data_IF_521051834502
#
_entry.id   IF_521051834502
#
_cell.length_a   1.000
_cell.length_b   1.000
_cell.length_c   1.000
_cell.angle_alpha   90.00
_cell.angle_beta   90.00
_cell.angle_gamma   90.00
#
_symmetry.space_group_name_H-M   'P 1'
#
loop_
_entity.id
_entity.type
_entity.pdbx_description
1 polymer ?
#
# COMPACT_ATOMS: atom_id res chain seq x y z
N UNK A 1 -29.14 -10.77 -82.69
CA UNK A 1 -28.73 -10.68 -83.26
C UNK A 1 -27.25 -9.34 -83.22
N UNK A 2 -25.90 -9.59 -82.95
CA UNK A 2 -25.48 -8.30 -82.41
C UNK A 2 -25.26 -7.66 -81.06
N UNK A 3 -23.92 -7.92 -80.06
CA UNK A 3 -22.50 -7.79 -80.12
C UNK A 3 -21.98 -6.32 -79.87
N UNK A 4 -21.78 -6.20 -78.93
CA UNK A 4 -20.84 -5.68 -78.09
C UNK A 4 -20.30 -3.98 -78.68
N UNK A 5 -20.15 -2.88 -77.93
CA UNK A 5 -18.60 -2.30 -77.79
C UNK A 5 -18.96 -1.41 -76.58
N UNK A 6 -18.05 -1.34 -75.35
CA UNK A 6 -16.85 -0.91 -75.28
C UNK A 6 -17.32 0.59 -74.59
N UNK A 7 -16.64 0.86 -73.56
CA UNK A 7 -16.18 1.48 -72.49
C UNK A 7 -15.55 1.45 -71.22
N UNK A 8 -14.28 1.42 -71.21
CA UNK A 8 -13.43 0.98 -69.79
C UNK A 8 -13.33 2.48 -69.48
N UNK A 9 -13.61 2.23 -67.99
CA UNK A 9 -12.97 3.69 -67.30
C UNK A 9 -12.93 3.06 -65.90
N UNK A 10 -10.92 2.90 -65.78
CA UNK A 10 -10.26 2.85 -64.72
C UNK A 10 -10.75 3.79 -64.02
N UNK A 11 -11.29 3.80 -62.49
CA UNK A 11 -10.46 5.02 -61.89
C UNK A 11 -9.76 4.08 -60.74
N UNK A 12 -8.45 3.98 -60.65
CA UNK A 12 -7.68 3.46 -59.17
C UNK A 12 -8.02 4.81 -58.13
N UNK A 13 -8.10 4.28 -57.11
CA UNK A 13 -7.96 5.02 -55.73
C UNK A 13 -9.28 5.52 -55.20
N UNK A 14 -9.50 5.83 -54.14
CA UNK A 14 -8.07 5.05 -52.47
C UNK A 14 -9.58 4.69 -51.63
N UNK A 15 -9.47 3.84 -51.09
CA UNK A 15 -10.38 3.45 -49.67
C UNK A 15 -9.91 4.05 -49.13
N UNK A 16 -10.74 5.14 -48.67
CA UNK A 16 -10.91 5.97 -47.33
C UNK A 16 -11.57 4.87 -46.26
N UNK A 17 -10.55 4.41 -45.64
CA UNK A 17 -10.99 3.41 -44.38
C UNK A 17 -11.61 4.36 -43.35
N UNK A 18 -12.53 4.65 -43.13
CA UNK A 18 -13.43 5.45 -41.71
C UNK A 18 -13.01 4.53 -40.41
N UNK A 19 -11.55 4.32 -39.92
CA UNK A 19 -11.07 3.89 -38.87
C UNK A 19 -12.62 4.84 -37.88
N UNK A 20 -13.46 4.36 -37.11
CA UNK A 20 -13.98 4.57 -36.06
C UNK A 20 -12.90 5.13 -35.05
N UNK A 21 -12.72 6.73 -34.52
CA UNK A 21 -12.33 6.72 -33.27
C UNK A 21 -13.02 6.34 -32.62
N UNK A 22 -12.79 5.00 -31.71
CA UNK A 22 -13.44 4.42 -30.49
C UNK A 22 -12.88 5.65 -29.53
N UNK A 23 -13.44 6.35 -28.73
CA UNK A 23 -13.34 6.96 -27.58
C UNK A 23 -12.35 6.43 -26.85
N UNK A 24 -10.90 6.16 -26.48
CA UNK A 24 -9.91 5.60 -25.47
C UNK A 24 -10.52 6.57 -24.09
N UNK A 25 -11.46 6.26 -23.75
CA UNK A 25 -11.96 6.54 -22.63
C UNK A 25 -10.31 5.80 -21.64
N UNK A 26 -9.57 6.69 -21.24
CA UNK A 26 -8.42 6.26 -20.46
C UNK A 26 -9.01 5.71 -19.18
N UNK A 27 -9.69 4.37 -19.06
CA UNK A 27 -9.78 3.40 -17.86
C UNK A 27 -8.26 3.61 -17.63
N UNK A 28 -7.71 4.20 -16.42
CA UNK A 28 -6.94 3.57 -15.67
C UNK A 28 -6.79 2.68 -15.49
N UNK A 29 -6.27 1.66 -16.09
CA UNK A 29 -5.69 0.13 -15.80
C UNK A 29 -4.88 0.16 -14.31
N UNK A 30 -5.59 0.61 -13.19
CA UNK A 30 -4.48 0.22 -12.32
C UNK A 30 -4.77 -1.53 -11.85
N UNK A 31 -4.00 -2.05 -12.33
CA UNK A 31 -3.68 -3.79 -12.23
C UNK A 31 -3.20 -3.45 -11.46
N UNK A 32 -3.52 -3.49 -10.16
CA UNK A 32 -2.88 -4.23 -9.09
C UNK A 32 -3.81 -4.14 -7.48
N UNK A 33 -5.03 -5.38 -7.32
CA UNK A 33 -5.36 -5.16 -6.30
C UNK A 33 -5.17 -6.94 -6.22
N UNK A 34 -4.57 -7.77 -5.34
CA UNK A 34 -5.35 -7.91 -3.97
C UNK A 34 -4.38 -7.82 -2.49
N UNK A 35 -3.60 -7.24 -2.66
CA UNK A 35 -2.07 -7.31 -1.22
C UNK A 35 -2.72 -5.57 -0.37
N UNK A 36 -3.04 -4.95 -0.94
CA UNK A 36 -3.84 -3.48 -0.73
C UNK A 36 -4.08 -3.53 0.73
N UNK A 37 -4.77 -4.48 1.55
CA UNK A 37 -5.12 -4.02 3.12
C UNK A 37 -4.46 -4.94 4.11
N UNK A 38 -3.66 -4.78 3.50
CA UNK A 38 -1.90 -5.60 4.45
C UNK A 38 -1.52 -4.44 4.91
N UNK A 39 -0.72 -4.07 6.70
CA UNK A 39 -0.36 -3.01 6.69
C UNK A 39 -0.94 -1.66 7.03
N UNK A 40 -1.98 -1.30 6.47
CA UNK A 40 -2.88 -0.35 6.46
C UNK A 40 -3.58 -0.50 7.88
N UNK A 41 -3.54 0.98 8.27
CA UNK A 41 -4.71 1.57 9.56
C UNK A 41 -6.06 1.42 8.86
N UNK A 42 -6.79 0.73 8.76
CA UNK A 42 -8.10 1.16 8.54
C UNK A 42 -9.14 1.24 9.70
N UNK A 43 -9.46 2.50 9.82
CA UNK A 43 -10.47 3.55 10.82
C UNK A 43 -11.75 3.55 10.44
N UNK A 44 -12.46 2.71 11.56
CA UNK A 44 -14.31 2.29 11.71
C UNK A 44 -14.44 3.87 10.86
N UNK A 45 -15.26 3.62 10.30
CA UNK A 45 -16.79 4.65 10.04
C UNK A 45 -18.34 4.40 10.58
N UNK A 46 -18.12 5.69 11.24
CA UNK A 46 -19.61 5.94 11.81
C UNK A 46 -20.90 5.77 10.44
N UNK A 47 -21.42 4.52 10.28
CA UNK A 47 -22.51 4.50 8.98
C UNK A 47 -23.79 5.56 9.29
N UNK A 48 -23.72 6.53 10.28
CA UNK A 48 -25.04 7.76 10.32
C UNK A 48 -24.18 8.92 9.71
N UNK A 49 -22.70 9.11 9.23
CA UNK A 49 -22.47 10.38 8.84
C UNK A 49 -21.19 10.01 8.01
N UNK A 50 -21.04 9.90 6.46
CA UNK A 50 -19.39 9.42 5.75
C UNK A 50 -18.74 10.64 6.42
N UNK A 51 -17.85 10.93 6.83
CA UNK A 51 -16.57 12.00 6.76
C UNK A 51 -16.35 13.18 7.67
N UNK A 52 -16.82 12.28 9.28
CA UNK A 52 -17.09 13.40 10.14
C UNK A 52 -16.08 12.30 11.46
N UNK A 53 -15.03 12.29 11.85
CA UNK A 53 -14.32 11.51 12.47
C UNK A 53 -13.36 12.33 13.75
N UNK A 54 -13.69 12.19 14.65
CA UNK A 54 -12.74 12.95 16.07
C UNK A 54 -11.60 11.92 16.43
N UNK A 55 -10.43 12.18 16.37
CA UNK A 55 -9.11 11.37 16.61
C UNK A 55 -9.32 10.80 17.95
N UNK A 56 -10.35 9.54 18.06
CA UNK A 56 -10.45 8.47 19.18
C UNK A 56 -10.55 7.14 18.96
N UNK A 57 -10.60 7.06 17.17
CA UNK A 57 -11.73 6.19 16.76
C UNK A 57 -10.91 4.64 16.41
N UNK A 58 -12.18 3.95 16.63
CA UNK A 58 -12.10 2.18 16.75
C UNK A 58 -11.34 1.93 15.42
N UNK A 59 -10.20 1.11 15.51
CA UNK A 59 -9.62 1.25 13.95
C UNK A 59 -8.58 -0.66 13.88
N UNK A 60 -8.63 -1.14 12.66
CA UNK A 60 -8.20 -2.40 12.46
C UNK A 60 -6.77 -2.53 11.88
N UNK A 61 -5.99 -3.51 11.74
CA UNK A 61 -4.87 -3.51 10.97
C UNK A 61 -4.26 -4.88 10.76
N UNK A 62 -4.17 -5.06 9.50
CA UNK A 62 -3.98 -6.85 8.70
C UNK A 62 -2.54 -6.43 8.49
N UNK A 63 -1.76 -7.89 9.55
CA UNK A 63 -0.96 -8.11 9.14
C UNK A 63 -0.10 -9.46 8.77
N UNK A 64 0.74 -9.63 7.79
CA UNK A 64 1.60 -10.72 7.63
C UNK A 64 2.43 -11.15 7.97
N UNK A 65 3.10 -10.61 9.21
CA UNK A 65 4.60 -10.65 9.39
C UNK A 65 4.46 -11.80 10.90
N UNK A 66 5.05 -12.62 10.11
CA UNK A 66 5.08 -13.55 11.52
C UNK A 66 4.01 -14.81 11.22
N UNK A 67 2.72 -14.81 10.28
CA UNK A 67 1.71 -15.24 10.82
C UNK A 67 0.49 -13.97 10.61
N UNK A 68 -0.54 -14.36 9.63
CA UNK A 68 -1.52 -13.50 9.46
C UNK A 68 -2.10 -13.00 10.37
N UNK A 69 -2.17 -11.60 11.52
CA UNK A 69 -2.78 -11.70 12.34
C UNK A 69 -3.77 -9.82 11.90
N UNK A 70 -4.66 -10.10 12.97
CA UNK A 70 -5.22 -8.50 12.75
C UNK A 70 -5.27 -8.15 14.21
N UNK A 71 -4.59 -7.01 14.32
CA UNK A 71 -4.64 -5.89 15.20
C UNK A 71 -5.41 -4.91 15.08
N UNK A 72 -5.83 -4.21 16.45
CA UNK A 72 -6.33 -2.85 16.62
C UNK A 72 -6.86 -2.32 17.64
N UNK A 73 -7.41 -1.50 17.51
CA UNK A 73 -8.14 -0.78 18.90
C UNK A 73 -10.21 -0.77 18.61
N UNK A 74 -11.12 -1.30 19.91
CA UNK A 74 -12.09 -1.36 19.68
C UNK A 74 -12.84 0.02 20.66
N UNK A 75 -12.08 0.69 20.99
CA UNK A 75 -12.55 1.61 21.91
C UNK A 75 -11.89 1.98 23.48
N UNK A 76 -11.55 1.00 23.80
CA UNK A 76 -10.95 0.85 25.41
C UNK A 76 -9.63 0.42 25.14
N UNK A 77 -9.85 -1.02 24.74
CA UNK A 77 -8.80 -2.07 24.38
C UNK A 77 -7.65 -2.16 23.52
N UNK A 78 -6.73 -2.61 23.11
CA UNK A 78 -5.93 -2.91 21.94
C UNK A 78 -5.87 -4.26 22.41
N UNK A 79 -6.23 -4.92 21.06
CA UNK A 79 -6.64 -6.20 20.61
C UNK A 79 -5.62 -6.82 19.84
N UNK A 80 -5.44 -8.05 19.68
CA UNK A 80 -4.89 -9.00 18.05
C UNK A 80 -5.89 -10.33 17.91
N UNK A 81 -6.02 -10.89 16.95
CA UNK A 81 -6.44 -11.66 16.83
C UNK A 81 -5.80 -12.89 15.48
N UNK A 82 -5.39 -14.08 15.81
CA UNK A 82 -4.57 -14.77 14.84
C UNK A 82 -5.63 -15.31 13.90
N UNK A 83 -5.19 -15.23 12.79
CA UNK A 83 -5.52 -15.89 11.39
C UNK A 83 -5.04 -17.16 10.95
N UNK A 84 -5.67 -18.44 11.37
CA UNK A 84 -5.37 -19.64 10.97
C UNK A 84 -5.11 -19.67 9.23
N UNK A 85 -6.03 -19.03 8.49
CA UNK A 85 -6.32 -19.66 7.47
C UNK A 85 -6.74 -18.19 6.30
N UNK A 86 -6.12 -18.05 5.20
CA UNK A 86 -5.96 -17.14 4.29
C UNK A 86 -6.64 -17.50 3.12
N UNK A 87 -7.52 -17.38 2.52
CA UNK A 87 -7.80 -17.25 0.97
C UNK A 87 -8.95 -15.80 0.12
N UNK A 88 -8.55 -16.36 -1.02
CA UNK A 88 -9.12 -15.24 -2.16
C UNK A 88 -9.68 -15.70 -3.10
N UNK A 89 -10.79 -15.15 -3.83
CA UNK A 89 -11.73 -14.81 -4.21
C UNK A 89 -12.25 -13.88 -4.92
N UNK A 90 -12.96 -14.11 -6.06
CA UNK A 90 -13.88 -12.93 -6.83
C UNK A 90 -14.48 -11.87 -5.38
N UNK A 91 -15.17 -12.73 -4.43
CA UNK A 91 -15.89 -11.76 -3.50
C UNK A 91 -14.98 -11.05 -2.13
N UNK A 92 -13.66 -11.06 -2.21
CA UNK A 92 -12.76 -10.62 -1.71
C UNK A 92 -11.53 -11.82 -0.76
N UNK A 93 -11.33 -10.99 0.35
CA UNK A 93 -10.06 -11.53 0.97
C UNK A 93 -10.94 -12.81 2.46
N UNK A 94 -10.67 -14.01 2.14
CA UNK A 94 -11.29 -14.81 3.67
C UNK A 94 -10.12 -14.88 4.59
N UNK A 95 -10.52 -14.81 6.06
CA UNK A 95 -10.01 -14.60 6.76
C UNK A 95 -10.18 -15.92 7.77
N UNK A 96 -10.17 -16.85 8.60
CA UNK A 96 -9.90 -17.62 9.48
C UNK A 96 -9.87 -17.29 10.81
N UNK A 97 -10.22 -16.51 11.77
CA UNK A 97 -9.69 -16.20 12.75
C UNK A 97 -9.95 -16.82 13.71
N UNK A 98 -9.19 -17.32 14.85
CA UNK A 98 -8.84 -17.57 16.19
C UNK A 98 -9.68 -16.43 17.42
N UNK A 99 -9.36 -17.39 18.54
CA UNK A 99 -9.75 -16.28 19.97
C UNK A 99 -9.01 -15.15 20.09
N UNK A 100 -9.31 -14.01 20.13
CA UNK A 100 -8.63 -12.94 20.26
C UNK A 100 -8.24 -12.49 21.64
N UNK A 101 -7.05 -11.78 21.72
CA UNK A 101 -6.40 -11.47 23.10
C UNK A 101 -6.62 -9.71 23.07
N UNK A 102 -6.45 -9.29 24.35
CA UNK A 102 -6.56 -7.73 24.38
C UNK A 102 -5.78 -7.81 25.83
N UNK A 103 -5.70 -6.22 25.53
CA UNK A 103 -5.43 -5.55 27.40
C UNK A 103 -6.39 -5.05 28.25
N UNK A 104 -6.45 -5.50 29.62
CA UNK A 104 -7.17 -5.45 30.40
C UNK A 104 -7.49 -3.92 30.78
N UNK A 105 -7.77 -2.87 30.26
CA UNK A 105 -7.48 -2.14 30.64
C UNK A 105 -9.45 -1.30 31.46
N UNK A 106 -9.49 -0.78 31.95
CA UNK A 106 -10.62 -0.36 32.47
C UNK A 106 -11.34 0.84 31.96
N UNK A 107 -12.84 0.56 31.64
CA UNK A 107 -13.57 2.02 30.66
C UNK A 107 -14.96 1.86 30.76
N UNK A 108 -15.68 3.11 30.47
CA UNK A 108 -17.31 2.54 30.72
C UNK A 108 -17.77 1.40 30.35
N UNK A 109 -18.73 0.80 30.83
CA UNK A 109 -19.61 -0.11 30.73
C UNK A 109 -20.06 -0.23 29.29
N UNK A 110 -20.82 0.74 28.86
CA UNK A 110 -21.36 0.39 27.40
C UNK A 110 -20.00 0.61 26.18
N UNK A 111 -18.34 1.07 26.60
CA UNK A 111 -17.34 1.42 25.79
C UNK A 111 -17.17 -0.13 25.63
N UNK A 112 -16.93 -0.54 26.73
CA UNK A 112 -16.69 -2.29 26.99
C UNK A 112 -17.78 -3.04 26.13
N UNK A 113 -18.98 -3.14 26.26
CA UNK A 113 -20.04 -3.70 25.66
C UNK A 113 -19.81 -3.84 24.18
N UNK A 114 -19.50 -2.91 23.71
CA UNK A 114 -19.03 -2.42 22.43
C UNK A 114 -18.09 -3.41 21.63
N UNK A 115 -17.15 -3.15 22.33
CA UNK A 115 -15.78 -3.64 22.33
C UNK A 115 -16.02 -4.84 22.16
N UNK A 116 -16.54 -5.44 22.96
CA UNK A 116 -16.45 -7.14 22.94
C UNK A 116 -17.73 -7.98 22.21
N UNK A 117 -18.72 -6.92 21.86
CA UNK A 117 -20.09 -7.32 20.66
C UNK A 117 -19.00 -7.17 19.49
N UNK A 118 -18.39 -6.08 19.20
CA UNK A 118 -17.77 -5.87 17.76
C UNK A 118 -16.21 -7.40 17.97
N UNK A 119 -15.88 -7.67 19.06
CA UNK A 119 -14.43 -8.72 19.03
C UNK A 119 -15.24 -10.23 19.00
N UNK A 120 -16.42 -10.44 19.27
CA UNK A 120 -17.02 -11.93 19.44
C UNK A 120 -17.35 -11.78 17.86
N UNK A 121 -17.80 -11.17 17.32
CA UNK A 121 -18.07 -11.02 15.63
C UNK A 121 -17.18 -11.34 14.93
N UNK A 122 -15.74 -10.78 15.24
CA UNK A 122 -14.77 -10.59 13.82
C UNK A 122 -13.74 -12.07 14.77
N UNK A 123 -13.50 -12.44 15.99
CA UNK A 123 -13.01 -13.37 15.83
C UNK A 123 -13.70 -15.22 16.19
N UNK A 124 -12.87 -15.75 16.16
CA UNK A 124 -13.51 -17.37 16.20
C UNK A 124 -14.26 -18.02 15.06
N UNK A 125 -14.05 -17.51 13.67
CA UNK A 125 -14.58 -18.02 12.50
C UNK A 125 -14.18 -17.46 11.38
N UNK A 126 -14.92 -17.20 10.19
CA UNK A 126 -14.62 -16.70 8.88
C UNK A 126 -15.33 -15.52 8.69
N UNK A 127 -14.30 -14.18 8.51
CA UNK A 127 -14.61 -12.95 7.89
C UNK A 127 -14.36 -12.92 6.62
N UNK A 128 -14.55 -11.93 6.02
CA UNK A 128 -14.47 -11.55 4.19
C UNK A 128 -14.74 -10.38 4.22
N UNK A 129 -13.22 -9.98 4.07
CA UNK A 129 -12.59 -8.24 3.66
C UNK A 129 -12.57 -8.18 1.66
N UNK A 130 -13.07 -6.73 1.85
CA UNK A 130 -13.56 -6.33 0.55
C UNK A 130 -12.75 -4.83 0.53
N UNK A 131 -11.84 -4.27 -0.35
CA UNK A 131 -11.31 -2.98 -0.43
C UNK A 131 -12.56 -3.06 -2.19
N UNK A 132 -12.86 -1.44 -1.91
CA UNK A 132 -13.72 -0.95 -3.16
C UNK A 132 -13.36 0.57 -3.12
N UNK A 133 -12.11 1.30 -3.66
CA UNK A 133 -12.41 3.03 -3.67
C UNK A 133 -12.23 3.74 -2.66
N UNK A 134 -11.11 2.89 -1.94
CA UNK A 134 -10.31 3.07 -1.08
C UNK A 134 -11.70 2.78 0.46
N UNK A 135 -12.37 2.07 0.89
CA UNK A 135 -13.35 1.87 1.75
C UNK A 135 -13.50 0.39 1.77
N UNK A 136 -12.65 -0.23 2.79
CA UNK A 136 -12.45 -1.49 3.51
C UNK A 136 -13.60 -2.06 4.22
N UNK A 137 -14.39 -2.92 3.87
CA UNK A 137 -15.86 -3.61 3.85
C UNK A 137 -15.21 -4.94 4.55
N UNK A 138 -15.61 -5.01 5.93
CA UNK A 138 -15.60 -6.12 6.94
C UNK A 138 -16.87 -6.78 6.42
N UNK A 139 -16.92 -7.95 6.13
CA UNK A 139 -18.31 -8.78 6.54
C UNK A 139 -17.95 -9.46 7.45
N UNK A 140 -18.85 -9.66 8.52
CA UNK A 140 -18.33 -10.92 9.89
C UNK A 140 -19.26 -12.19 9.25
N UNK A 141 -19.43 -13.06 10.09
CA UNK A 141 -19.59 -14.50 10.19
C UNK A 141 -21.52 -14.49 10.41
N UNK A 142 -21.82 -13.00 11.23
CA UNK A 142 -23.32 -13.01 11.32
C UNK A 142 -23.94 -11.98 10.55
N UNK A 143 -22.84 -11.91 9.02
CA UNK A 143 -23.87 -11.55 7.89
C UNK A 143 -23.66 -9.73 8.49
N UNK A 144 -22.95 -9.07 9.40
CA UNK A 144 -23.39 -7.79 9.90
C UNK A 144 -21.62 -7.17 8.78
N UNK A 145 -22.38 -5.98 7.82
CA UNK A 145 -21.05 -5.34 7.57
C UNK A 145 -20.31 -4.00 8.52
N UNK A 146 -19.18 -4.19 8.82
CA UNK A 146 -18.35 -2.60 9.04
C UNK A 146 -17.83 -2.19 7.82
N UNK A 147 -17.51 -1.13 7.90
CA UNK A 147 -16.85 0.47 6.76
C UNK A 147 -15.96 0.63 7.24
N UNK A 148 -14.70 0.39 6.99
CA UNK A 148 -13.66 1.09 7.23
C UNK A 148 -12.93 1.93 6.15
N UNK A 149 -12.05 3.48 6.75
CA UNK A 149 -11.71 3.84 5.73
C UNK A 149 -10.18 3.95 5.87
N UNK A 150 -9.46 3.63 4.73
CA UNK A 150 -7.56 3.95 5.70
C UNK A 150 -7.43 5.59 6.32
N UNK A 151 -6.58 5.62 7.40
CA UNK A 151 -6.39 6.47 7.69
C UNK A 151 -6.45 7.79 6.76
N UNK A 152 -7.32 9.19 6.91
CA UNK A 152 -6.65 10.19 6.27
C UNK A 152 -5.20 10.93 5.82
N UNK A 153 -4.48 9.63 5.31
CA UNK A 153 -3.07 10.05 4.25
C UNK A 153 -3.61 10.82 3.18
N UNK A 154 -2.59 11.52 3.14
CA UNK A 154 -2.84 12.32 1.41
C UNK A 154 -2.28 11.08 0.61
N UNK A 155 -3.00 11.11 -0.37
CA UNK A 155 -3.01 10.24 -1.84
C UNK A 155 -1.56 9.78 -1.97
N UNK A 156 -0.22 11.19 -1.64
CA UNK A 156 1.08 10.75 -1.88
C UNK A 156 1.49 9.56 -0.98
N UNK A 157 1.00 9.60 0.50
CA UNK A 157 1.58 8.77 1.52
C UNK A 157 0.88 7.24 0.81
N UNK A 158 -0.23 7.47 0.79
CA UNK A 158 -0.69 6.23 0.11
C UNK A 158 -0.02 5.37 -0.66
N UNK A 159 0.60 5.80 -1.72
CA UNK A 159 1.26 5.73 -2.72
C UNK A 159 2.29 5.28 -2.52
N UNK A 160 3.07 5.98 -1.55
CA UNK A 160 4.22 5.51 -0.97
C UNK A 160 4.29 4.12 0.10
N UNK A 161 3.46 4.17 0.74
CA UNK A 161 2.66 3.11 1.45
C UNK A 161 2.54 1.37 1.07
N UNK A 162 1.74 1.51 -0.40
CA UNK A 162 1.58 0.59 -1.10
C UNK A 162 2.39 -0.34 -1.62
N UNK A 163 3.62 0.15 -1.82
CA UNK A 163 4.46 -0.65 -2.86
C UNK A 163 6.04 -0.56 -1.93
N UNK A 164 6.40 -1.43 -2.54
CA UNK A 164 8.05 -1.41 -2.22
C UNK A 164 8.77 -1.23 -3.62
N UNK A 165 9.94 -0.48 -2.84
CA UNK A 165 10.43 0.47 -4.05
C UNK A 165 11.91 -0.18 -3.71
N UNK A 166 12.40 -0.41 -5.26
CA UNK A 166 13.27 -1.23 -6.01
C UNK A 166 14.49 0.00 -6.06
N UNK A 167 15.80 0.30 -5.93
CA UNK A 167 16.74 0.86 -6.23
C UNK A 167 16.81 0.95 -7.46
N UNK A 168 17.04 2.04 -8.49
CA UNK A 168 17.13 1.63 -9.70
C UNK A 168 17.87 2.91 -10.47
N UNK A 169 18.24 3.99 -9.35
CA UNK A 169 19.11 5.14 -9.54
C UNK A 169 19.83 5.35 -8.56
N UNK A 170 21.22 5.49 -8.06
CA UNK A 170 21.42 6.44 -7.14
C UNK A 170 22.92 7.55 -7.43
N UNK A 171 23.06 8.97 -6.81
CA UNK A 171 23.19 10.06 -7.17
C UNK A 171 23.17 9.97 -8.66
N UNK A 172 22.39 10.04 -9.75
CA UNK A 172 22.71 10.15 -11.16
C UNK A 172 23.43 9.61 -11.72
N UNK A 173 23.79 8.14 -10.67
CA UNK A 173 24.98 6.86 -11.19
C UNK A 173 24.07 5.93 -12.55
N UNK A 174 25.16 5.70 -13.37
CA UNK A 174 24.61 4.22 -14.47
C UNK A 174 23.91 3.58 -14.03
N UNK A 175 22.75 2.30 -14.69
CA UNK A 175 21.94 1.20 -14.59
C UNK A 175 22.90 0.36 -14.26
N UNK A 176 23.52 -0.10 -12.84
CA UNK A 176 23.94 -0.99 -11.97
C UNK A 176 23.27 -2.01 -12.36
N UNK A 177 22.84 -3.34 -12.09
CA UNK A 177 21.95 -3.71 -11.48
C UNK A 177 22.33 -3.80 -9.12
N UNK A 178 20.99 -3.08 -9.09
CA UNK A 178 20.51 -2.77 -8.14
C UNK A 178 20.07 -3.53 -7.28
N UNK A 179 20.36 -4.08 -6.27
CA UNK A 179 19.83 -5.28 -5.13
C UNK A 179 19.41 -4.09 -3.30
N UNK A 180 19.40 -3.08 -3.57
CA UNK A 180 18.61 -2.02 -2.56
C UNK A 180 16.89 -2.05 -2.93
N UNK A 181 16.71 -2.29 -1.71
CA UNK A 181 15.08 -2.04 -1.99
C UNK A 181 14.81 -1.39 -0.42
N UNK A 182 13.98 -1.08 -0.34
CA UNK A 182 12.70 -0.13 0.75
C UNK A 182 11.45 -0.37 1.01
N UNK A 183 10.94 -0.63 1.66
CA UNK A 183 9.61 -0.72 2.11
C UNK A 183 9.44 0.08 3.40
N UNK A 184 7.95 0.99 3.27
CA UNK A 184 7.44 1.87 4.12
C UNK A 184 6.54 0.90 5.01
N UNK A 185 7.55 0.75 6.51
CA UNK A 185 6.01 0.02 7.51
C UNK A 185 5.53 1.16 8.19
N UNK A 186 4.16 1.70 7.40
CA UNK A 186 3.50 2.80 8.31
C UNK A 186 3.28 2.65 10.08
N UNK A 187 2.79 0.86 9.95
CA UNK A 187 2.44 0.29 11.66
C UNK A 187 3.73 0.77 12.75
N UNK A 188 4.59 0.07 12.28
CA UNK A 188 6.17 0.28 13.03
C UNK A 188 6.63 1.77 12.83
N UNK A 189 6.15 2.47 12.04
CA UNK A 189 6.76 4.19 11.31
C UNK A 189 8.85 3.59 11.20
N UNK A 190 8.92 2.77 10.72
CA UNK A 190 9.83 2.03 10.27
C UNK A 190 10.13 1.86 8.48
N UNK A 191 10.90 2.23 7.96
CA UNK A 191 11.44 1.81 6.88
C UNK A 191 12.43 0.78 6.87
N UNK A 192 12.09 -0.50 6.64
CA UNK A 192 12.63 -1.74 6.21
C UNK A 192 13.12 -1.79 5.02
N UNK A 193 14.72 -2.37 4.46
CA UNK A 193 15.21 -2.41 3.50
C UNK A 193 16.26 -3.40 3.82
N UNK A 194 16.86 -3.13 2.31
CA UNK A 194 18.04 -3.95 1.61
C UNK A 194 19.32 -3.00 1.17
N UNK A 195 20.38 -3.41 1.95
CA UNK A 195 21.53 -2.17 1.12
C UNK A 195 21.83 -2.61 0.37
N UNK A 196 21.82 -4.17 -0.33
CA UNK A 196 22.66 -4.90 -1.38
C UNK A 196 23.52 -6.66 -0.58
N UNK A 197 23.52 -6.03 0.74
CA UNK A 197 23.88 -6.95 1.45
C UNK A 197 23.25 -7.82 2.76
N UNK A 198 22.61 -6.62 3.47
CA UNK A 198 21.88 -6.72 4.73
C UNK A 198 20.89 -6.40 4.54
N UNK A 199 19.83 -6.98 5.70
CA UNK A 199 18.47 -5.97 5.88
C UNK A 199 18.93 -4.95 6.89
N UNK A 200 18.53 -4.20 6.96
CA UNK A 200 18.79 -2.55 7.63
C UNK A 200 16.50 -2.29 8.05
N UNK A 201 17.19 -1.50 8.98
CA UNK A 201 15.95 -0.72 9.59
C UNK A 201 15.86 0.69 10.34
N UNK A 202 15.38 1.31 9.76
CA UNK A 202 15.52 3.02 10.06
C UNK A 202 14.18 3.42 10.49
N UNK A 203 13.73 4.51 11.79
CA UNK A 203 12.57 5.31 11.59
C UNK A 203 12.79 6.16 10.48
N UNK A 204 10.86 6.29 10.11
CA UNK A 204 10.97 7.70 9.28
C UNK A 204 9.61 8.63 9.66
N UNK A 205 9.80 9.64 8.89
CA UNK A 205 8.62 10.50 8.97
C UNK A 205 8.13 10.92 7.77
N UNK A 206 6.66 11.26 7.50
CA UNK A 206 6.82 12.12 6.00
C UNK A 206 5.26 12.67 6.39
N UNK A 207 5.84 14.08 5.73
CA UNK A 207 4.98 15.32 5.91
C UNK A 207 4.76 15.26 4.05
N UNK A 208 3.33 15.15 3.96
CA UNK A 208 2.29 14.78 3.25
C UNK A 208 2.07 16.47 2.36
N UNK A 209 2.26 17.29 3.20
CA UNK A 209 1.59 18.76 3.08
C UNK A 209 2.87 19.18 2.21
N UNK A 210 4.27 19.14 2.46
CA UNK A 210 5.21 19.47 1.59
C UNK A 210 5.83 18.41 0.45
N UNK A 211 5.22 17.13 0.76
CA UNK A 211 5.82 16.19 0.24
C UNK A 211 7.39 15.84 0.48
N UNK A 212 7.72 15.88 1.65
CA UNK A 212 9.17 15.33 2.53
C UNK A 212 9.12 14.28 3.02
N UNK A 213 10.24 13.53 3.00
CA UNK A 213 10.45 12.58 4.19
C UNK A 213 11.78 12.50 4.43
N UNK A 214 11.23 12.07 6.29
CA UNK A 214 12.41 12.33 7.21
C UNK A 214 13.00 10.88 7.11
N UNK A 215 14.44 10.23 6.73
CA UNK A 215 15.20 9.32 6.96
C UNK A 215 16.20 9.50 8.28
N UNK A 216 15.31 8.91 9.61
CA UNK A 216 16.18 8.67 10.70
C UNK A 216 17.42 7.95 10.43
N UNK A 217 18.53 7.81 11.44
CA UNK A 217 20.12 7.52 11.42
C UNK A 217 19.36 6.06 11.55
N UNK A 218 20.01 4.88 11.18
CA UNK A 218 19.97 3.28 11.61
C UNK A 218 19.71 2.98 12.79
N UNK A 219 19.49 2.08 13.52
CA UNK A 219 19.57 1.55 14.84
C UNK A 219 21.26 0.62 14.85
N UNK A 220 22.13 1.06 15.61
CA UNK A 220 23.63 0.66 15.68
C UNK A 220 23.33 -0.98 15.28
N UNK A 221 23.70 -1.78 14.51
CA UNK A 221 24.05 -3.09 13.78
C UNK A 221 23.27 -3.37 12.63
N UNK A 222 22.32 -2.90 11.61
CA UNK A 222 22.30 -3.44 10.76
C UNK A 222 23.57 -2.57 9.40
N UNK A 223 24.72 -2.14 9.90
CA UNK A 223 25.76 -1.60 8.86
C UNK A 223 26.77 -2.47 8.68
N UNK A 224 26.30 -3.81 8.79
CA UNK A 224 27.33 -4.96 8.82
C UNK A 224 28.05 -5.06 6.76
N UNK A 225 29.02 -3.22 6.22
CA UNK A 225 29.30 -3.62 5.44
C UNK A 225 29.59 -4.89 4.41
N UNK A 226 28.85 -4.55 3.22
CA UNK A 226 29.30 -5.38 2.52
C UNK A 226 31.08 -5.23 2.03
N UNK A 227 31.89 -5.96 2.84
CA UNK A 227 33.18 -5.93 2.78
C UNK A 227 34.31 -5.14 2.80
N UNK A 228 35.25 -4.99 3.42
CA UNK A 228 36.00 -3.70 3.49
C UNK A 228 35.53 -2.22 3.03
N UNK A 229 35.57 -1.50 3.62
CA UNK A 229 35.85 -0.15 3.88
C UNK A 229 35.04 1.05 2.55
N UNK A 230 33.88 0.81 2.92
CA UNK A 230 33.38 2.26 2.74
C UNK A 230 31.99 2.31 3.11
N UNK A 231 31.42 3.48 3.56
CA UNK A 231 30.23 3.36 3.81
C UNK A 231 29.37 3.47 2.61
N UNK A 232 28.06 2.69 3.19
CA UNK A 232 27.49 2.40 1.98
C UNK A 232 26.75 3.27 1.16
N UNK A 233 27.02 3.68 0.44
CA UNK A 233 26.65 4.80 -0.67
C UNK A 233 25.01 5.29 -0.11
N UNK A 234 24.48 3.90 -0.74
CA UNK A 234 23.21 4.27 0.04
C UNK A 234 22.71 4.31 1.19
N UNK A 235 23.40 3.95 2.15
CA UNK A 235 22.89 4.38 3.45
C UNK A 235 23.07 5.28 3.94
N UNK A 236 23.90 6.37 3.20
CA UNK A 236 24.60 7.73 3.33
C UNK A 236 23.50 8.43 3.51
N UNK A 237 22.17 8.50 3.23
CA UNK A 237 20.92 9.21 3.31
C UNK A 237 20.20 9.11 3.84
N UNK A 238 20.58 8.23 5.03
CA UNK A 238 19.49 7.43 6.67
C UNK A 238 20.41 8.25 7.91
N UNK A 239 20.65 9.45 7.94
CA UNK A 239 21.27 10.56 8.79
C UNK A 239 20.51 11.31 9.30
N UNK A 240 19.55 11.05 9.95
CA UNK A 240 18.93 11.92 10.30
C UNK A 240 17.89 13.37 9.48
N UNK A 241 18.02 13.34 8.10
CA UNK A 241 17.84 14.33 7.05
C UNK A 241 16.73 13.91 6.40
N UNK A 242 16.07 15.39 5.69
CA UNK A 242 14.46 15.52 5.75
C UNK A 242 14.76 16.08 3.81
N UNK A 243 14.11 15.04 2.81
CA UNK A 243 14.06 15.08 1.48
C UNK A 243 13.06 15.37 1.12
N UNK A 244 12.88 16.45 -0.03
CA UNK A 244 12.04 16.08 -0.97
C UNK A 244 11.65 15.00 -1.72
N UNK A 245 10.17 14.30 -1.78
CA UNK A 245 10.52 13.05 -3.14
C UNK A 245 8.75 13.58 -3.65
N UNK A 246 9.32 12.99 -4.59
CA UNK A 246 7.55 12.25 -5.26
C UNK A 246 7.33 11.11 -6.21
N UNK A 247 6.46 11.13 -6.57
CA UNK A 247 6.15 9.88 -7.22
C UNK A 247 5.56 10.11 -8.58
N UNK A 248 6.13 9.82 -10.05
CA UNK A 248 5.60 9.85 -11.32
C UNK A 248 6.24 8.56 -11.52
N UNK A 249 5.16 8.40 -12.91
CA UNK A 249 5.17 7.39 -13.74
C UNK A 249 5.91 5.91 -13.30
N UNK A 250 5.48 5.65 -11.96
CA UNK A 250 4.93 4.59 -10.97
C UNK A 250 6.55 4.37 -10.53
N UNK A 251 7.57 5.43 -10.17
CA UNK A 251 8.60 5.72 -9.89
C UNK A 251 8.71 6.46 -8.23
N UNK A 252 9.24 6.60 -7.41
CA UNK A 252 9.47 7.07 -6.38
C UNK A 252 10.64 7.86 -6.54
N UNK A 253 11.37 9.15 -6.49
CA UNK A 253 12.55 9.78 -6.67
C UNK A 253 12.01 10.81 -5.19
N UNK A 254 13.35 10.40 -4.23
CA UNK A 254 13.90 11.30 -3.38
C UNK A 254 14.71 12.40 -4.65
N UNK A 255 14.51 13.48 -3.60
CA UNK A 255 15.31 14.53 -3.74
C UNK A 255 16.56 15.42 -3.21
N UNK A 256 17.74 16.01 -3.44
CA UNK A 256 18.21 16.87 -2.60
C UNK A 256 18.76 18.20 -3.73
N UNK A 257 18.32 18.89 -3.39
CA UNK A 257 18.57 20.72 -4.40
C UNK A 257 18.12 20.43 -5.26
N UNK A 258 17.12 20.13 -5.82
CA UNK A 258 16.29 19.93 -6.88
C UNK A 258 17.41 18.91 -7.94
N UNK A 259 17.98 17.56 -7.36
CA UNK A 259 18.34 16.65 -8.19
C UNK A 259 17.48 15.74 -7.64
N UNK A 260 17.14 14.23 -8.24
CA UNK A 260 17.22 13.34 -7.58
C UNK A 260 18.02 12.32 -7.51
N UNK A 261 18.69 12.09 -6.38
CA UNK A 261 19.08 11.09 -5.27
C UNK A 261 18.98 10.29 -5.48
N UNK A 262 18.21 9.40 -5.50
CA UNK A 262 17.67 7.97 -5.36
C UNK A 262 16.55 7.92 -6.36
N UNK A 263 16.26 6.76 -7.20
CA UNK A 263 14.97 6.32 -7.71
C UNK A 263 14.88 5.33 -7.63
N UNK A 264 13.50 4.90 -7.38
CA UNK A 264 12.92 3.36 -7.00
C UNK A 264 11.98 3.13 -8.19
N UNK A 265 11.51 2.32 -8.73
CA UNK A 265 10.80 1.39 -9.40
C UNK A 265 9.75 0.98 -8.26
N UNK A 266 8.69 1.01 -8.78
CA UNK A 266 7.41 0.06 -7.58
C UNK A 266 7.90 -1.22 -8.30
N UNK A 267 7.75 -1.91 -6.79
CA UNK A 267 7.51 -3.35 -6.63
C UNK A 267 6.19 -4.03 -6.04
N UNK A 268 5.68 -5.09 -6.03
CA UNK A 268 4.71 -5.22 -5.22
C UNK A 268 4.99 -5.56 -3.77
N UNK A 269 4.23 -4.62 -3.17
CA UNK A 269 4.47 -5.00 -1.66
C UNK A 269 4.19 -6.62 -1.37
N UNK A 270 5.50 -6.77 -0.23
CA UNK A 270 6.07 -7.86 0.26
C UNK A 270 6.83 -8.88 -0.98
N UNK A 271 7.32 -8.52 -1.74
CA UNK A 271 7.68 -9.31 -2.91
C UNK A 271 9.02 -9.30 -3.01
N UNK A 272 9.87 -8.38 -2.25
CA UNK A 272 11.48 -8.13 -2.36
C UNK A 272 12.47 -8.18 -1.33
#
# INVERSE_FOLDING_TARGET
MKKYATSLFLCLTSLVTFAQQGSFDSQERHPLAPDGIWNVRWVLQDNSKPGTLTPTDKHIMLSREYGSTITGFAGCNVFEIPVSKTSVNSKGTHLTTRFDSKTNKECATDVKYDENKFLKRISNGTITFNEKEGLLYLMTKDRIEYVFADEKLDKVAKDVRRYDWKLVELDGGEKRPYRQWITFDFHNYLVKGNNGCALFEAPFAINTKTSTVTLFELQSDATKSCGNSSKDEFLKYFDNSTYPFEITDQTLNILQNNKVIMKFDLAKKNSL
#
